data_IF_708425021557
#
_entry.id   IF_708425021557
#
_cell.length_a   1.000
_cell.length_b   1.000
_cell.length_c   1.000
_cell.angle_alpha   90.00
_cell.angle_beta   90.00
_cell.angle_gamma   90.00
#
_symmetry.space_group_name_H-M   'P 1'
#
loop_
_entity.id
_entity.type
_entity.pdbx_description
1 polymer ?
#
# COMPACT_ATOMS: atom_id res chain seq x y z
N UNK A 1 -27.46 -9.99 7.70
CA UNK A 1 -26.38 -9.39 7.11
C UNK A 1 -25.05 -9.20 6.76
N UNK A 2 -24.75 -8.63 4.84
CA UNK A 2 -23.71 -8.91 4.45
C UNK A 2 -22.57 -8.11 4.81
N UNK A 3 -21.91 -8.60 5.46
CA UNK A 3 -20.60 -8.05 5.86
C UNK A 3 -20.23 -6.32 6.56
N UNK A 4 -22.13 -6.23 6.62
CA UNK A 4 -22.07 -4.26 6.95
C UNK A 4 -21.57 -3.44 6.18
N UNK A 5 -21.21 -4.00 4.58
CA UNK A 5 -21.04 -3.08 3.94
C UNK A 5 -19.73 -2.72 3.56
N UNK A 6 -18.63 -3.59 3.75
CA UNK A 6 -17.12 -3.84 3.80
C UNK A 6 -17.30 -4.78 2.31
N UNK A 7 -16.23 -3.98 1.55
CA UNK A 7 -16.12 -4.30 -0.10
C UNK A 7 -14.78 -4.30 -0.21
N UNK A 8 -13.86 -4.01 0.67
CA UNK A 8 -12.79 -3.76 0.62
C UNK A 8 -11.88 -3.93 2.09
N UNK A 9 -10.62 -3.86 2.26
CA UNK A 9 -9.68 -3.58 3.67
C UNK A 9 -8.25 -2.97 3.66
N UNK A 10 -8.40 -2.39 4.24
CA UNK A 10 -6.96 -2.02 4.88
C UNK A 10 -6.34 -3.11 6.27
N UNK A 11 -5.21 -2.97 5.85
CA UNK A 11 -4.15 -3.78 7.62
C UNK A 11 -4.31 -2.96 8.91
N UNK A 12 -4.07 -3.61 9.14
CA UNK A 12 -4.64 -3.29 11.16
C UNK A 12 -4.23 -1.72 11.15
N UNK A 13 -2.45 -1.57 10.93
CA UNK A 13 -1.90 -0.98 11.45
C UNK A 13 -1.79 0.30 10.11
N UNK A 14 -2.75 0.31 9.10
CA UNK A 14 -2.61 1.03 7.65
C UNK A 14 -3.92 2.05 8.21
N UNK A 15 -3.48 3.18 8.06
CA UNK A 15 -4.53 4.13 7.82
C UNK A 15 -4.63 5.22 6.46
N UNK A 16 -6.00 5.70 6.56
CA UNK A 16 -6.45 6.66 5.36
C UNK A 16 -8.23 5.91 5.10
N UNK A 17 -8.23 6.01 3.24
CA UNK A 17 -9.47 6.21 2.83
C UNK A 17 -10.02 4.71 2.89
N UNK A 18 -11.39 4.68 3.20
CA UNK A 18 -11.62 3.33 3.12
C UNK A 18 -13.34 3.59 2.54
N UNK A 19 -14.01 2.90 1.34
CA UNK A 19 -15.27 2.81 0.83
C UNK A 19 -16.28 2.13 1.74
N UNK A 20 -17.78 2.19 2.17
CA UNK A 20 -18.11 1.38 2.63
C UNK A 20 -19.54 1.45 2.12
N UNK A 21 -20.17 0.03 1.37
CA UNK A 21 -21.82 0.18 0.85
C UNK A 21 -23.00 0.93 2.42
N UNK A 22 -23.44 1.59 1.65
CA UNK A 22 -24.90 2.15 2.42
C UNK A 22 -26.06 0.82 1.80
N UNK A 23 -25.82 0.41 1.22
CA UNK A 23 -27.41 -0.65 0.31
C UNK A 23 -26.72 -1.48 -0.34
N UNK A 24 -27.34 -2.28 -0.65
CA UNK A 24 -27.05 -3.61 -1.34
C UNK A 24 -26.72 -3.37 -2.95
N UNK A 25 -27.43 -2.36 -3.30
CA UNK A 25 -27.00 -1.76 -4.84
C UNK A 25 -25.28 -1.51 -4.85
N UNK A 26 -25.49 -0.46 -4.02
CA UNK A 26 -23.86 -0.03 -3.85
C UNK A 26 -23.05 -1.00 -3.39
N UNK A 27 -23.79 -1.99 -2.74
CA UNK A 27 -22.19 -3.53 -2.22
C UNK A 27 -22.12 -4.22 -3.61
N UNK A 28 -22.83 -4.18 -4.17
CA UNK A 28 -23.13 -5.20 -5.61
C UNK A 28 -21.92 -4.59 -6.83
N UNK A 29 -21.86 -3.05 -7.21
CA UNK A 29 -21.45 -2.57 -8.10
C UNK A 29 -19.91 -2.30 -7.06
N UNK A 30 -19.60 -2.22 -6.09
CA UNK A 30 -18.50 -2.03 -5.40
C UNK A 30 -17.48 -3.15 -5.22
N UNK A 31 -18.38 -4.17 -4.93
CA UNK A 31 -18.18 -5.38 -5.57
C UNK A 31 -17.07 -5.98 -6.87
N UNK A 32 -17.95 -5.47 -7.59
CA UNK A 32 -17.77 -6.32 -8.99
C UNK A 32 -16.56 -5.01 -9.42
N UNK A 33 -16.55 -3.58 -9.07
CA UNK A 33 -15.25 -2.66 -9.62
C UNK A 33 -13.90 -3.26 -9.06
N UNK A 34 -14.15 -3.49 -8.05
CA UNK A 34 -12.90 -4.32 -7.10
C UNK A 34 -12.35 -5.71 -7.45
N UNK A 35 -13.29 -6.66 -7.61
CA UNK A 35 -12.74 -7.36 -8.22
C UNK A 35 -12.62 -7.36 -10.26
N UNK A 36 -12.69 -6.74 -10.68
CA UNK A 36 -12.40 -5.76 -12.24
C UNK A 36 -11.31 -5.48 -11.80
N UNK A 37 -10.73 -4.95 -10.44
CA UNK A 37 -9.56 -3.94 -10.74
C UNK A 37 -9.87 -2.96 -11.52
N UNK A 38 -10.83 -1.73 -11.31
CA UNK A 38 -11.29 -0.79 -11.59
C UNK A 38 -10.99 0.06 -10.24
N UNK A 39 -10.84 -0.35 -9.35
CA UNK A 39 -10.83 1.43 -8.28
C UNK A 39 -8.76 0.98 -8.40
N UNK A 40 -8.83 3.17 -8.26
CA UNK A 40 -7.52 3.18 -8.42
C UNK A 40 -7.31 3.29 -6.67
N UNK A 41 -6.18 2.64 -6.50
CA UNK A 41 -5.56 3.18 -5.07
C UNK A 41 -4.18 3.42 -4.77
N UNK A 42 -4.10 4.89 -4.31
CA UNK A 42 -2.75 5.47 -4.20
C UNK A 42 -2.69 5.37 -2.65
N UNK A 43 -1.39 5.29 -2.29
CA UNK A 43 -0.82 5.40 -1.16
C UNK A 43 0.16 5.89 -0.69
N UNK A 44 0.42 6.66 0.22
CA UNK A 44 1.86 7.45 0.70
C UNK A 44 2.59 6.25 1.51
N UNK A 45 3.68 6.50 1.13
CA UNK A 45 4.77 5.31 2.46
C UNK A 45 6.36 6.27 2.78
N UNK A 46 6.28 5.72 3.94
CA UNK A 46 7.68 5.92 4.43
C UNK A 46 8.63 5.00 4.58
N UNK A 47 9.08 4.62 3.63
CA UNK A 47 10.77 3.22 3.53
C UNK A 47 12.00 3.92 4.30
N UNK A 48 12.45 2.90 4.61
CA UNK A 48 13.65 3.00 4.56
C UNK A 48 14.52 2.58 3.77
N UNK A 49 15.91 3.66 3.49
CA UNK A 49 16.82 3.54 2.18
C UNK A 49 17.73 2.28 2.96
N UNK A 50 17.80 1.37 2.00
CA UNK A 50 18.71 0.55 2.36
C UNK A 50 20.23 0.47 1.68
N UNK A 51 20.83 -0.37 1.77
CA UNK A 51 22.55 -0.01 1.25
C UNK A 51 22.65 -0.61 -0.28
N UNK A 52 22.47 0.50 -1.22
CA UNK A 52 22.39 0.09 -2.95
C UNK A 52 21.21 0.41 -3.03
N UNK A 53 19.96 0.51 -2.54
CA UNK A 53 18.33 0.97 -2.97
C UNK A 53 18.73 2.66 -3.83
N UNK A 54 18.48 2.39 -4.55
CA UNK A 54 18.18 3.44 -5.37
C UNK A 54 16.69 3.91 -6.19
N UNK A 55 15.47 4.67 -6.39
CA UNK A 55 14.72 5.16 -7.22
C UNK A 55 15.26 6.46 -7.69
N UNK A 56 15.12 6.91 -9.14
CA UNK A 56 15.22 8.14 -9.87
C UNK A 56 14.18 8.43 -10.55
N UNK A 57 12.48 7.72 -10.55
CA UNK A 57 11.58 8.02 -10.84
C UNK A 57 10.65 6.35 -10.71
N UNK A 58 9.30 6.54 -11.16
CA UNK A 58 8.35 5.23 -10.77
C UNK A 58 8.85 4.28 -11.77
N UNK A 59 8.77 3.22 -11.11
CA UNK A 59 9.19 1.95 -11.35
C UNK A 59 8.18 0.91 -11.26
N UNK A 60 8.01 0.35 -12.01
CA UNK A 60 6.70 -0.60 -11.83
C UNK A 60 7.49 -2.20 -11.38
N UNK A 61 6.80 -2.72 -10.23
CA UNK A 61 7.08 -4.15 -9.58
C UNK A 61 6.31 -5.20 -9.18
N UNK A 62 5.90 -5.97 -10.67
CA UNK A 62 5.16 -7.46 -10.65
C UNK A 62 5.91 -8.52 -10.01
N UNK A 63 6.64 -8.58 -8.74
CA UNK A 63 6.64 -9.92 -8.02
C UNK A 63 5.10 -10.69 -7.24
N UNK A 64 5.23 -11.52 -7.54
CA UNK A 64 4.08 -12.38 -7.18
C UNK A 64 3.81 -12.35 -5.67
N UNK A 65 2.58 -11.89 -4.92
CA UNK A 65 3.04 -12.52 -3.67
C UNK A 65 1.97 -13.66 -3.27
N UNK A 66 2.48 -14.36 -2.80
CA UNK A 66 1.61 -15.80 -2.20
C UNK A 66 0.93 -16.48 -3.44
N UNK A 67 2.38 -16.62 -4.35
CA UNK A 67 1.93 -17.18 -5.66
C UNK A 67 0.21 -16.21 -6.79
N UNK A 68 0.26 -15.65 -6.40
CA UNK A 68 -0.75 -14.78 -6.99
C UNK A 68 -0.10 -13.28 -7.55
N UNK A 69 -0.60 -13.00 -8.81
CA UNK A 69 -0.16 -11.86 -9.28
C UNK A 69 0.08 -10.61 -8.76
N UNK A 70 0.74 -9.66 -8.64
CA UNK A 70 0.32 -8.36 -7.89
C UNK A 70 1.64 -6.92 -8.30
N UNK A 71 0.76 -6.23 -8.62
CA UNK A 71 1.82 -4.98 -9.65
C UNK A 71 1.42 -4.29 -8.68
N UNK A 72 2.48 -3.11 -8.37
CA UNK A 72 2.40 -1.90 -7.87
C UNK A 72 3.23 -1.33 -8.55
N UNK A 73 3.25 0.17 -8.64
CA UNK A 73 4.05 1.55 -9.37
C UNK A 73 4.54 1.96 -8.27
N UNK A 74 5.61 2.14 -7.50
CA UNK A 74 6.26 2.85 -6.99
C UNK A 74 7.01 4.31 -7.43
N UNK A 75 6.79 5.29 -7.45
CA UNK A 75 7.52 6.89 -7.32
C UNK A 75 8.13 7.15 -5.88
N UNK A 76 9.48 7.87 -5.80
CA UNK A 76 10.23 8.40 -5.02
C UNK A 76 9.48 10.17 -4.98
N UNK A 77 8.92 10.41 -4.05
CA UNK A 77 8.87 11.82 -3.67
C UNK A 77 9.73 12.67 -3.10
N UNK A 78 10.15 11.94 -2.47
CA UNK A 78 11.37 12.57 -1.82
C UNK A 78 12.19 11.77 -1.34
N UNK A 79 13.52 11.44 -1.10
CA UNK A 79 14.40 10.99 -0.54
C UNK A 79 15.83 11.47 0.48
N UNK A 80 15.83 11.38 1.45
CA UNK A 80 17.66 11.09 2.24
C UNK A 80 18.66 10.36 2.36
N UNK A 81 19.39 10.16 3.10
CA UNK A 81 20.09 9.23 3.01
C UNK A 81 19.51 7.80 4.04
N UNK A 82 18.40 7.93 4.95
CA UNK A 82 17.76 7.22 5.65
C UNK A 82 16.57 6.66 5.43
N UNK A 83 15.80 7.96 4.69
CA UNK A 83 14.10 7.34 4.70
C UNK A 83 14.28 8.31 2.90
N UNK A 84 12.91 7.61 2.01
CA UNK A 84 12.21 7.86 1.34
C UNK A 84 10.71 7.96 1.63
N UNK A 85 10.32 9.17 1.08
CA UNK A 85 8.58 9.14 0.81
C UNK A 85 8.13 9.26 -0.27
N UNK A 86 7.54 7.78 -0.46
CA UNK A 86 7.12 6.94 -1.81
C UNK A 86 5.65 6.96 -2.18
N UNK A 87 5.22 7.28 -3.23
CA UNK A 87 3.67 7.44 -3.86
C UNK A 87 3.54 5.76 -4.32
N UNK A 88 2.84 5.02 -3.70
CA UNK A 88 2.56 3.91 -4.18
C UNK A 88 1.11 3.36 -4.88
N UNK A 89 0.61 2.89 -6.42
CA UNK A 89 -0.30 3.25 -6.71
C UNK A 89 -0.24 1.35 -7.26
N UNK A 90 -1.24 1.06 -6.65
CA UNK A 90 -1.24 -0.90 -5.94
C UNK A 90 -2.35 -0.99 -7.32
N UNK A 91 -2.21 -1.96 -8.59
CA UNK A 91 -3.45 -2.12 -9.61
C UNK A 91 -4.03 -3.36 -9.04
N UNK A 92 -3.19 -4.34 -8.23
CA UNK A 92 -4.00 -5.03 -7.42
C UNK A 92 -4.14 -4.88 -5.89
N UNK A 93 -5.04 -6.02 -5.16
CA UNK A 93 -5.07 -5.74 -3.75
C UNK A 93 -4.54 -7.05 -2.67
N UNK A 94 -3.10 -7.92 -2.87
CA UNK A 94 -2.99 -8.74 -2.02
C UNK A 94 -2.84 -7.97 -0.57
N UNK A 95 -2.97 -8.97 0.20
CA UNK A 95 -2.35 -8.72 2.24
C UNK A 95 -0.98 -8.26 1.75
N UNK A 96 -0.98 -7.04 2.38
CA UNK A 96 0.73 -6.17 2.50
C UNK A 96 1.26 -6.44 1.39
N UNK A 97 0.38 -6.21 0.16
CA UNK A 97 1.45 -5.62 -0.89
C UNK A 97 2.26 -4.74 -1.43
N UNK A 98 1.84 -3.09 -0.79
CA UNK A 98 2.84 -2.31 -0.90
C UNK A 98 4.20 -2.52 0.00
N UNK A 99 3.80 -2.65 0.71
CA UNK A 99 4.91 -3.19 2.14
C UNK A 99 6.17 -4.13 1.64
N UNK A 100 5.06 -5.26 1.23
CA UNK A 100 6.47 -6.59 0.12
C UNK A 100 7.39 -5.49 -0.91
N UNK A 101 6.03 -5.10 -1.64
CA UNK A 101 6.71 -4.26 -3.03
C UNK A 101 7.80 -3.50 -2.87
N UNK A 102 7.96 -2.31 -1.75
CA UNK A 102 8.79 -1.80 -0.88
C UNK A 102 10.05 -2.17 -0.52
N UNK A 103 9.63 -3.21 0.28
CA UNK A 103 10.42 -4.03 1.01
C UNK A 103 11.59 -4.74 0.00
N UNK A 104 11.25 -5.54 -1.40
CA UNK A 104 11.84 -6.34 -2.46
C UNK A 104 12.64 -4.70 -3.29
N UNK A 105 12.19 -3.58 -3.08
CA UNK A 105 12.86 -2.43 -3.93
C UNK A 105 13.92 -1.79 -2.87
N UNK A 106 14.20 -2.28 -2.03
CA UNK A 106 15.31 -2.35 -0.98
C UNK A 106 14.85 -0.54 -0.24
N UNK A 107 13.37 -0.38 0.06
CA UNK A 107 13.00 0.46 0.52
C UNK A 107 11.74 -0.45 1.56
N UNK A 108 11.99 -1.10 2.41
CA UNK A 108 11.10 -1.39 3.84
C UNK A 108 10.40 -0.54 4.59
N UNK A 109 9.23 -0.64 4.95
CA UNK A 109 8.33 0.26 6.19
C UNK A 109 9.08 0.63 7.24
N UNK A 110 8.57 2.17 7.43
CA UNK A 110 9.33 2.74 8.72
C UNK A 110 8.21 2.07 9.41
N UNK A 111 8.64 1.48 10.64
CA UNK A 111 7.84 0.62 11.75
C UNK A 111 6.94 -0.57 11.13
N UNK A 112 7.88 -1.29 10.34
CA UNK A 112 7.78 -3.08 9.99
C UNK A 112 8.96 -3.36 11.11
N UNK A 113 8.81 -4.67 11.62
CA UNK A 113 10.09 -5.31 11.71
C UNK A 113 10.97 -5.70 11.01
N UNK A 114 11.83 -5.30 10.95
CA UNK A 114 13.16 -5.87 10.07
C UNK A 114 13.59 -7.14 10.59
N UNK A 115 14.50 -7.96 9.66
CA UNK A 115 15.24 -9.11 9.77
C UNK A 115 16.63 -8.31 10.78
N UNK A 116 17.48 -9.42 10.73
CA UNK A 116 18.21 -8.51 12.60
C UNK A 116 19.60 -7.84 12.25
N UNK A 117 19.35 -7.28 10.98
CA UNK A 117 20.53 -6.36 11.08
C UNK A 117 19.94 -4.99 10.78
N UNK A 118 20.18 -4.17 11.71
CA UNK A 118 19.89 -2.54 11.34
C UNK A 118 18.11 -2.23 11.80
N UNK A 119 18.49 -1.75 12.98
CA UNK A 119 17.32 -0.51 13.85
C UNK A 119 16.23 -1.11 13.16
N UNK A 120 15.47 -1.28 13.93
CA UNK A 120 13.91 -0.75 13.73
C UNK A 120 13.65 0.59 14.16
N UNK A 121 13.18 1.16 12.90
CA UNK A 121 13.40 3.08 13.27
C UNK A 121 11.61 3.36 13.38
N UNK A 122 11.95 3.01 14.68
CA UNK A 122 10.54 3.37 15.42
C UNK A 122 10.40 4.92 14.65
N UNK A 123 8.89 5.05 14.43
CA UNK A 123 8.46 6.76 14.62
C UNK A 123 8.26 6.97 16.05
N UNK A 124 8.86 8.52 16.55
CA UNK A 124 9.03 8.76 18.18
C UNK A 124 7.23 9.24 18.42
N UNK A 125 6.48 9.56 17.20
CA UNK A 125 5.03 10.19 17.45
C UNK A 125 4.14 9.42 16.45
N UNK A 126 4.06 7.46 16.11
CA UNK A 126 3.49 7.55 15.84
C UNK A 126 3.57 5.59 16.24
N UNK A 127 2.74 4.70 16.84
CA UNK A 127 2.62 3.41 16.51
C UNK A 127 1.99 2.92 15.69
N UNK A 128 2.67 2.01 14.45
CA UNK A 128 2.61 1.77 13.41
C UNK A 128 3.15 1.63 12.01
N UNK A 129 2.87 0.89 10.96
CA UNK A 129 3.83 1.53 9.81
C UNK A 129 3.13 2.77 9.41
N UNK A 130 4.35 3.09 8.49
CA UNK A 130 4.12 4.06 8.21
C UNK A 130 3.41 4.35 6.02
N UNK A 131 2.06 3.80 6.26
CA UNK A 131 1.49 3.71 5.21
C UNK A 131 -0.25 4.09 5.05
N UNK A 132 -0.21 5.31 4.47
CA UNK A 132 -1.25 5.50 4.32
C UNK A 132 -2.03 5.46 2.79
N UNK A 133 -2.78 4.78 2.69
CA UNK A 133 -4.37 5.07 1.50
C UNK A 133 -4.89 6.47 1.37
N UNK A 134 -3.85 7.36 0.28
CA UNK A 134 -4.44 8.71 0.54
C UNK A 134 -5.54 8.80 -0.48
N UNK A 135 -5.67 8.07 -1.20
CA UNK A 135 -6.97 8.11 -2.34
C UNK A 135 -7.49 6.75 -2.85
N UNK A 136 -8.67 6.94 -3.24
CA UNK A 136 -9.28 6.16 -3.61
C UNK A 136 -10.32 6.03 -4.82
N UNK A 137 -10.33 6.05 -6.23
CA UNK A 137 -11.26 6.21 -6.95
C UNK A 137 -11.97 5.51 -7.58
N UNK A 138 -13.09 5.09 -7.23
CA UNK A 138 -14.13 4.50 -8.12
C UNK A 138 -14.88 4.76 -9.67
N UNK A 139 -14.45 4.55 -10.70
CA UNK A 139 -14.82 5.24 -12.03
C UNK A 139 -16.45 4.98 -12.04
N UNK A 140 -16.73 5.79 -12.55
CA UNK A 140 -18.71 5.42 -12.71
C UNK A 140 -19.23 5.95 -11.78
N UNK A 141 -18.69 6.35 -10.31
CA UNK A 141 -19.68 6.64 -9.33
C UNK A 141 -19.17 8.03 -8.77
#
# INVERSE_FOLDING_TARGET
PLARGVVHRLDRDVSGCMVLAKTRRAHALLVRAFAARRVEKTYLAVGVVQDGASLTGPTIIDEPIQAKPAETEVEPLAQTADFALLRCKARTGRKHQVRKHCAALGFPLVGEVSPPKKRVIESPSHKGIMLHAQTLRVPGV
#
